data_IF_400349269515
#
_entry.id   IF_400349269515
#
_cell.length_a   1.000
_cell.length_b   1.000
_cell.length_c   1.000
_cell.angle_alpha   90.00
_cell.angle_beta   90.00
_cell.angle_gamma   90.00
#
_symmetry.space_group_name_H-M   'P 1'
#
loop_
_entity.id
_entity.type
_entity.pdbx_description
1 polymer ?
#
# COMPACT_ATOMS: atom_id res chain seq x y z
N UNK A 1 6.34 -32.57 -6.28
CA UNK A 1 5.64 -30.63 -6.49
C UNK A 1 6.53 -30.04 -5.88
N UNK A 2 7.70 -29.59 -6.51
CA UNK A 2 8.42 -28.43 -5.74
C UNK A 2 8.60 -27.11 -6.83
N UNK A 3 7.47 -26.94 -7.23
CA UNK A 3 7.85 -25.94 -8.91
C UNK A 3 6.73 -24.68 -8.88
N UNK A 4 6.82 -24.61 -7.52
CA UNK A 4 5.80 -22.99 -7.28
C UNK A 4 6.85 -22.21 -6.19
N UNK A 5 7.12 -21.21 -6.30
CA UNK A 5 8.16 -20.25 -5.41
C UNK A 5 7.27 -19.79 -4.84
N UNK A 6 5.98 -19.54 -5.03
CA UNK A 6 5.19 -18.51 -4.70
C UNK A 6 3.53 -19.22 -4.46
N UNK A 7 2.92 -18.72 -3.53
CA UNK A 7 1.70 -19.26 -3.45
C UNK A 7 0.62 -18.91 -4.45
N UNK A 8 0.80 -17.47 -5.16
CA UNK A 8 0.09 -17.37 -6.29
C UNK A 8 0.57 -15.97 -6.99
N UNK A 9 0.78 -15.96 -8.57
CA UNK A 9 1.19 -15.07 -9.04
C UNK A 9 0.33 -13.43 -8.48
N UNK A 10 1.47 -12.49 -8.79
CA UNK A 10 0.63 -11.03 -7.94
C UNK A 10 0.93 -10.27 -9.00
N UNK A 11 0.22 -9.33 -9.12
CA UNK A 11 0.27 -8.49 -9.70
C UNK A 11 -0.21 -7.12 -8.74
N UNK A 12 -0.09 -6.03 -9.10
CA UNK A 12 -0.30 -4.92 -7.99
C UNK A 12 -0.26 -3.47 -9.58
N UNK A 13 -1.60 -2.48 -9.34
CA UNK A 13 -1.55 -1.54 -9.57
C UNK A 13 -0.87 -0.43 -9.74
N UNK A 14 -0.63 0.45 -10.73
CA UNK A 14 0.43 1.83 -10.10
C UNK A 14 -0.56 2.95 -9.09
N UNK A 15 -1.92 2.71 -9.54
CA UNK A 15 -2.75 3.58 -8.81
C UNK A 15 -2.98 3.25 -7.04
N UNK A 16 -2.89 1.56 -7.21
CA UNK A 16 -2.95 1.32 -5.50
C UNK A 16 -1.91 1.48 -4.88
N UNK A 17 -0.81 1.55 -5.98
CA UNK A 17 1.18 1.79 -4.93
C UNK A 17 0.73 3.41 -4.68
N UNK A 18 0.45 4.17 -5.76
CA UNK A 18 0.30 5.56 -5.63
C UNK A 18 -0.50 5.92 -4.26
N UNK A 19 -1.51 5.76 -3.98
CA UNK A 19 -2.23 5.88 -2.98
C UNK A 19 -1.37 5.62 -1.41
N UNK A 20 -0.85 4.32 -1.25
CA UNK A 20 -0.12 3.61 -0.37
C UNK A 20 1.04 4.54 0.06
N UNK A 21 1.66 4.68 -1.30
CA UNK A 21 2.62 5.90 -1.21
C UNK A 21 2.63 7.02 -0.67
N UNK A 22 1.47 7.30 -1.10
CA UNK A 22 1.06 9.12 -0.47
C UNK A 22 0.78 8.85 1.25
N UNK A 23 -0.13 7.97 0.98
CA UNK A 23 -0.73 7.84 2.71
C UNK A 23 0.36 7.41 3.64
N UNK A 24 1.47 6.66 3.27
CA UNK A 24 2.57 6.19 4.00
C UNK A 24 3.36 7.82 4.27
N UNK A 25 3.71 8.39 3.34
CA UNK A 25 4.39 9.88 3.45
C UNK A 25 3.80 10.96 4.22
N UNK A 26 2.24 10.85 4.71
CA UNK A 26 1.40 11.94 5.24
C UNK A 26 2.47 11.81 6.99
N UNK A 27 3.10 11.12 7.65
CA UNK A 27 2.80 10.97 8.49
C UNK A 27 4.58 10.58 9.24
N UNK A 28 4.80 10.90 10.20
CA UNK A 28 6.08 9.53 10.54
C UNK A 28 5.76 8.48 11.76
N UNK A 29 4.19 8.55 11.88
CA UNK A 29 3.84 7.07 12.66
C UNK A 29 3.47 5.77 11.50
N UNK A 30 3.49 4.78 12.17
CA UNK A 30 2.90 3.34 11.18
C UNK A 30 1.60 3.91 10.84
N UNK A 31 1.38 3.75 9.38
CA UNK A 31 -0.14 3.41 8.59
C UNK A 31 -0.66 2.11 8.48
N UNK A 32 -1.89 1.81 8.43
CA UNK A 32 -2.40 0.56 7.62
C UNK A 32 -3.09 1.58 6.79
N UNK A 33 -3.88 -0.08 5.95
CA UNK A 33 -5.05 -0.32 4.99
C UNK A 33 -5.09 -1.56 4.45
N UNK A 34 -6.35 -1.71 4.01
CA UNK A 34 -6.88 -3.03 3.06
C UNK A 34 -6.54 -2.95 1.71
N UNK A 35 -5.92 -4.24 1.19
CA UNK A 35 -6.09 -4.16 -0.49
C UNK A 35 -7.54 -4.77 -0.85
N UNK A 36 -8.01 -4.34 -1.94
CA UNK A 36 -9.06 -4.77 -2.92
C UNK A 36 -8.42 -4.99 -4.27
N UNK A 37 -9.58 -5.76 -4.55
CA UNK A 37 -8.42 -6.88 -5.79
C UNK A 37 -9.64 -7.98 -6.74
N UNK A 38 -8.95 -8.57 -7.37
CA UNK A 38 -9.83 -10.01 -7.90
C UNK A 38 -8.55 -10.98 -7.66
N UNK A 39 -9.14 -12.04 -7.53
CA UNK A 39 -8.54 -13.37 -7.31
C UNK A 39 -9.11 -14.43 -8.45
N UNK A 40 -8.26 -14.68 -9.75
CA UNK A 40 -8.61 -15.50 -10.76
C UNK A 40 -8.05 -16.85 -10.33
N UNK A 41 -8.98 -17.88 -9.84
CA UNK A 41 -8.58 -19.41 -9.24
C UNK A 41 -8.02 -20.19 -10.76
N UNK A 42 -8.20 -19.51 -12.10
CA UNK A 42 -7.69 -20.64 -13.01
C UNK A 42 -6.69 -20.24 -13.37
N UNK A 43 -6.12 -18.70 -13.71
CA UNK A 43 -5.24 -18.54 -13.73
C UNK A 43 -3.91 -18.31 -12.14
N UNK A 44 -4.75 -18.75 -11.13
CA UNK A 44 -4.26 -18.40 -10.18
C UNK A 44 -3.39 -17.66 -9.71
N UNK A 45 -3.63 -16.19 -10.01
CA UNK A 45 -3.52 -14.80 -10.10
C UNK A 45 -3.92 -13.73 -8.96
N UNK A 46 -3.44 -13.36 -8.20
CA UNK A 46 -4.20 -12.31 -7.30
C UNK A 46 -3.82 -10.50 -8.20
N UNK A 47 -4.89 -10.00 -8.65
CA UNK A 47 -4.56 -8.61 -8.86
C UNK A 47 -4.92 -7.84 -7.73
N UNK A 48 -3.54 -7.07 -7.49
CA UNK A 48 -4.47 -6.01 -6.63
C UNK A 48 -4.59 -4.36 -6.89
N UNK A 49 -6.17 -4.11 -7.19
CA UNK A 49 -5.73 -3.03 -7.46
C UNK A 49 -5.98 -1.83 -6.88
N UNK A 50 -6.77 -1.72 -5.73
CA UNK A 50 -7.38 -0.86 -4.79
C UNK A 50 -6.21 -0.60 -3.32
N UNK A 51 -6.42 0.08 -2.89
CA UNK A 51 -5.69 0.43 -1.39
C UNK A 51 -7.33 1.19 -0.56
N UNK A 52 -7.41 0.56 0.44
CA UNK A 52 -8.14 1.39 1.20
C UNK A 52 -7.81 1.58 2.35
N UNK A 53 -6.86 3.26 2.72
CA UNK A 53 -6.38 3.48 3.74
C UNK A 53 -7.74 3.52 5.00
N UNK A 54 -6.89 3.14 6.17
CA UNK A 54 -7.26 3.11 7.10
C UNK A 54 -7.16 4.26 8.24
N UNK A 55 -8.08 5.41 8.18
CA UNK A 55 -8.20 6.74 8.82
C UNK A 55 -7.95 6.62 10.49
N UNK A 56 -7.01 6.04 10.94
CA UNK A 56 -7.10 5.54 12.59
C UNK A 56 -5.59 5.36 12.81
N UNK A 57 -5.89 6.22 14.12
CA UNK A 57 -4.31 5.91 15.09
C UNK A 57 -4.61 4.16 15.53
N UNK A 58 -3.10 3.84 15.70
CA UNK A 58 -2.70 2.37 15.92
C UNK A 58 -2.83 1.78 17.76
N UNK A 59 -4.07 2.99 18.50
CA UNK A 59 -4.31 2.45 19.61
C UNK A 59 -5.78 2.93 19.59
N UNK A 60 -6.38 3.61 18.49
CA UNK A 60 -8.18 3.56 18.23
C UNK A 60 -8.79 2.42 18.37
N UNK A 61 -8.91 1.75 19.42
CA UNK A 61 -9.94 0.70 19.02
C UNK A 61 -11.16 0.87 18.77
N UNK A 62 -11.75 1.98 19.41
CA UNK A 62 -13.04 2.54 19.22
C UNK A 62 -13.52 2.78 17.69
N UNK A 63 -12.94 3.18 17.00
CA UNK A 63 -12.93 3.18 15.48
C UNK A 63 -12.82 2.16 14.39
N UNK A 64 -12.06 0.74 15.10
CA UNK A 64 -12.21 -0.14 14.20
C UNK A 64 -12.81 -0.43 13.75
N UNK A 65 -13.89 -1.06 14.42
CA UNK A 65 -15.19 -1.65 13.95
C UNK A 65 -15.98 -0.21 12.84
N UNK A 66 -16.14 0.67 12.86
CA UNK A 66 -16.58 1.59 12.16
C UNK A 66 -15.84 1.38 10.86
N UNK A 67 -14.68 1.44 11.12
CA UNK A 67 -13.45 2.04 9.82
C UNK A 67 -13.65 0.63 9.07
N UNK A 68 -14.19 -0.82 9.32
CA UNK A 68 -13.78 -1.91 8.49
C UNK A 68 -15.09 -2.05 8.09
N UNK A 69 -16.58 -1.44 8.45
CA UNK A 69 -17.49 -1.49 8.23
C UNK A 69 -17.84 -0.63 6.53
N UNK A 70 -17.22 0.61 6.89
CA UNK A 70 -16.84 1.69 5.80
C UNK A 70 -15.92 0.27 4.47
N UNK A 71 -15.14 -0.15 5.41
CA UNK A 71 -14.54 -0.87 3.72
C UNK A 71 -14.99 -1.52 3.50
N UNK A 72 -15.78 -2.77 3.84
CA UNK A 72 -16.23 -4.02 3.64
C UNK A 72 -17.28 -2.92 2.49
N UNK A 73 -18.08 -2.35 3.00
CA UNK A 73 -19.33 -1.36 1.76
C UNK A 73 -18.26 -1.20 0.47
N UNK A 74 -17.57 -0.36 0.64
CA UNK A 74 -16.86 0.32 -0.23
C UNK A 74 -16.21 -0.91 -1.44
N UNK A 75 -15.33 -2.17 -0.75
CA UNK A 75 -15.16 -3.55 -1.85
C UNK A 75 -16.45 -3.86 -2.54
N UNK A 76 -17.56 -4.20 -1.39
CA UNK A 76 -18.92 -4.73 -2.57
C UNK A 76 -19.51 -3.46 -3.41
N UNK A 77 -19.59 -2.58 -3.16
CA UNK A 77 -19.45 -1.14 -4.19
C UNK A 77 -18.79 -1.55 -5.15
N UNK A 78 -17.77 -1.31 -5.17
CA UNK A 78 -16.41 -1.42 -6.60
C UNK A 78 -16.47 -3.28 -6.84
N UNK A 79 -17.10 -3.81 -5.87
CA UNK A 79 -17.34 -5.83 -6.87
C UNK A 79 -15.80 -6.02 -6.73
N UNK A 80 -15.39 -5.85 -5.33
CA UNK A 80 -13.63 -6.00 -5.25
C UNK A 80 -13.57 -7.16 -3.75
N UNK A 81 -12.72 -7.85 -4.35
CA UNK A 81 -12.77 -8.82 -2.38
C UNK A 81 -11.35 -8.77 -2.10
N UNK A 82 -11.55 -8.26 -0.54
CA UNK A 82 -10.91 -8.61 0.27
C UNK A 82 -9.29 -9.36 -0.09
N UNK A 83 -8.53 -8.81 -0.11
CA UNK A 83 -6.92 -9.58 -1.02
C UNK A 83 -5.87 -9.71 0.10
N UNK A 84 -5.83 -8.51 1.13
CA UNK A 84 -4.59 -8.23 1.95
C UNK A 84 -4.76 -7.43 2.78
N UNK A 85 -3.68 -6.57 2.97
CA UNK A 85 -3.40 -5.47 3.44
C UNK A 85 -2.23 -4.80 3.83
N UNK A 86 -1.72 -3.21 3.93
CA UNK A 86 -0.52 -3.08 4.25
C UNK A 86 -0.69 -2.14 5.36
N UNK A 87 0.99 -1.84 5.61
CA UNK A 87 1.33 -0.93 6.65
C UNK A 87 2.22 -0.05 6.27
N UNK A 88 2.78 0.79 6.91
CA UNK A 88 4.22 1.52 7.03
C UNK A 88 5.25 0.72 7.95
N UNK A 89 6.58 0.79 6.97
CA UNK A 89 7.56 0.88 8.09
C UNK A 89 8.27 2.49 7.76
N UNK A 90 8.07 3.67 8.58
CA UNK A 90 8.14 5.08 8.06
C UNK A 90 9.94 5.12 8.42
N UNK A 91 10.35 4.92 9.16
CA UNK A 91 11.95 4.60 9.26
C UNK A 91 12.91 3.52 9.09
N UNK A 92 12.32 2.30 9.16
CA UNK A 92 12.54 1.11 9.42
C UNK A 92 12.71 0.73 7.65
N UNK A 93 13.72 -0.67 7.65
CA UNK A 93 13.35 -1.44 6.60
C UNK A 93 12.00 -2.18 6.36
N UNK A 94 11.65 -2.37 5.12
CA UNK A 94 10.42 -2.57 4.59
C UNK A 94 10.62 -4.34 5.12
N UNK A 95 11.04 -4.86 5.60
CA UNK A 95 11.58 -6.46 6.43
C UNK A 95 10.06 -6.28 7.38
N UNK A 96 9.28 -7.49 7.03
CA UNK A 96 8.63 -7.91 7.89
C UNK A 96 9.01 -8.24 9.49
N UNK A 97 8.58 -7.44 10.69
CA UNK A 97 9.07 -7.83 11.71
C UNK A 97 8.29 -9.33 12.10
N UNK A 98 8.59 -10.01 13.30
CA UNK A 98 7.64 -10.90 13.85
C UNK A 98 6.28 -10.83 14.38
N UNK A 99 5.95 -9.22 14.23
CA UNK A 99 4.65 -9.08 14.88
C UNK A 99 3.99 -8.95 13.79
N UNK A 100 4.15 -8.52 12.63
CA UNK A 100 3.59 -8.54 11.05
C UNK A 100 3.66 -10.26 10.55
N UNK A 101 4.45 -10.57 11.02
CA UNK A 101 4.71 -12.71 10.42
C UNK A 101 3.30 -13.27 11.16
N UNK A 102 2.75 -12.66 12.38
CA UNK A 102 1.80 -12.96 13.18
C UNK A 102 0.65 -12.38 12.61
N UNK A 103 0.60 -11.64 12.46
CA UNK A 103 -0.72 -11.06 12.07
C UNK A 103 -1.41 -11.52 10.84
N UNK A 104 -0.30 -11.34 9.74
CA UNK A 104 -0.08 -12.39 8.32
C UNK A 104 -0.35 -13.62 8.32
N UNK A 105 -0.30 -14.21 9.31
CA UNK A 105 -0.35 -15.76 9.89
C UNK A 105 -1.91 -15.83 10.33
N UNK A 106 -2.10 -14.87 10.83
CA UNK A 106 -3.70 -15.02 11.25
C UNK A 106 -4.78 -14.79 10.28
N UNK A 107 -4.55 -13.85 9.35
CA UNK A 107 -5.52 -13.24 8.22
C UNK A 107 -5.15 -14.03 7.62
N UNK A 108 -4.42 -14.94 6.54
CA UNK A 108 -4.63 -16.64 5.92
C UNK A 108 -5.13 -17.06 6.75
N UNK A 109 -5.62 -17.17 7.91
CA UNK A 109 -6.31 -18.37 8.17
C UNK A 109 -7.37 -17.99 8.28
N UNK A 110 -8.36 -17.06 8.58
CA UNK A 110 -8.65 -15.82 8.24
C UNK A 110 -9.62 -16.24 7.02
N UNK A 111 -9.11 -15.70 6.17
CA UNK A 111 -9.16 -15.69 4.66
C UNK A 111 -9.34 -16.87 3.82
N UNK A 112 -8.39 -18.00 4.75
CA UNK A 112 -8.45 -19.47 3.96
C UNK A 112 -9.71 -19.96 3.87
N UNK A 113 -10.82 -19.99 4.79
CA UNK A 113 -12.13 -20.48 5.14
C UNK A 113 -12.34 -21.63 5.20
N UNK A 114 -13.24 -21.92 5.55
CA UNK A 114 -13.70 -23.37 5.76
C UNK A 114 -13.73 -24.47 5.00
N UNK A 115 -13.03 -23.98 3.73
CA UNK A 115 -13.40 -25.16 2.12
C UNK A 115 -12.54 -24.41 1.77
N UNK A 116 -12.16 -25.12 -0.10
CA UNK A 116 -11.47 -24.31 -0.75
C UNK A 116 -11.63 -23.51 -2.07
N UNK A 117 -13.86 -23.61 -1.94
CA UNK A 117 -14.31 -22.69 -2.23
C UNK A 117 -14.14 -21.26 -1.34
N UNK A 118 -14.04 -21.28 -0.42
CA UNK A 118 -14.00 -20.46 0.33
C UNK A 118 -13.09 -19.55 0.22
N UNK A 119 -11.53 -20.32 -0.36
CA UNK A 119 -10.34 -19.67 -0.47
C UNK A 119 -10.28 -18.18 -0.73
N UNK A 120 -10.26 -17.14 -0.38
CA UNK A 120 -8.88 -15.92 -0.60
C UNK A 120 -7.93 -15.75 0.13
N UNK A 121 -6.70 -15.46 -1.28
CA UNK A 121 -5.46 -15.27 -1.25
C UNK A 121 -5.50 -13.75 0.22
N UNK A 122 -4.56 -13.87 0.74
CA UNK A 122 -4.35 -12.50 1.76
C UNK A 122 -2.95 -12.56 1.30
N UNK A 123 -2.46 -11.03 0.76
CA UNK A 123 -1.10 -10.32 0.69
C UNK A 123 -0.84 -9.44 2.06
N UNK A 124 0.31 -9.94 2.52
CA UNK A 124 0.80 -8.34 3.35
C UNK A 124 1.89 -7.58 2.67
N UNK A 125 1.55 -6.23 2.41
CA UNK A 125 2.59 -5.19 1.83
C UNK A 125 3.16 -4.55 3.15
N UNK A 126 4.88 -4.32 3.26
CA UNK A 126 4.88 -3.17 3.68
C UNK A 126 5.53 -2.28 2.77
N UNK A 127 5.19 -0.93 2.76
CA UNK A 127 5.91 0.50 2.28
C UNK A 127 6.62 1.34 3.69
N UNK A 128 7.65 1.39 2.96
CA UNK A 128 9.21 1.83 3.61
C UNK A 128 9.43 3.54 2.85
N UNK A 129 8.95 4.31 3.29
CA UNK A 129 9.17 5.85 2.49
C UNK A 129 10.26 6.11 3.18
N UNK A 130 10.83 6.31 4.66
CA UNK A 130 11.99 7.37 5.09
C UNK A 130 13.05 6.33 5.42
N UNK A 131 13.38 4.99 5.40
CA UNK A 131 14.34 3.93 5.67
C UNK A 131 15.39 5.31 5.37
N UNK A 132 16.60 5.30 6.65
CA UNK A 132 18.19 6.13 6.12
C UNK A 132 19.21 5.10 5.50
N UNK A 133 18.63 3.70 5.58
CA UNK A 133 19.80 2.91 5.39
C UNK A 133 19.61 2.65 3.99
N UNK A 134 18.60 3.06 3.20
CA UNK A 134 18.21 3.06 1.79
C UNK A 134 19.02 4.28 1.37
N UNK A 135 19.97 3.95 -0.51
CA UNK A 135 20.18 4.66 -1.19
C UNK A 135 19.27 5.16 -2.33
N UNK A 136 18.15 4.40 -2.31
CA UNK A 136 17.07 5.16 -2.81
C UNK A 136 16.05 6.19 -2.16
N UNK A 137 15.82 7.45 -3.26
CA UNK A 137 15.06 8.06 -2.77
C UNK A 137 13.26 7.82 -2.86
N UNK A 138 13.17 6.53 -3.57
CA UNK A 138 11.85 6.34 -4.06
C UNK A 138 11.70 5.31 -2.63
N UNK A 139 10.19 5.60 -2.49
CA UNK A 139 10.04 4.23 -0.95
C UNK A 139 9.87 2.80 -1.37
N UNK A 140 10.82 2.02 -0.28
CA UNK A 140 10.72 0.89 -1.25
C UNK A 140 8.83 0.12 -0.44
N UNK A 141 9.07 -1.10 -1.05
CA UNK A 141 8.02 -2.12 -1.00
C UNK A 141 8.52 -3.25 -1.08
N UNK A 142 7.83 -4.14 0.15
CA UNK A 142 7.81 -5.85 -0.22
C UNK A 142 6.81 -6.46 0.09
N UNK A 143 6.50 -6.93 -0.83
CA UNK A 143 5.17 -8.17 -0.39
C UNK A 143 5.69 -8.87 -0.14
N UNK A 144 4.67 -9.87 1.34
CA UNK A 144 4.99 -11.15 1.37
C UNK A 144 4.06 -11.95 1.83
N UNK A 145 4.11 -13.37 1.90
CA UNK A 145 3.21 -14.20 2.29
C UNK A 145 4.07 -15.26 3.37
N UNK A 146 3.58 -15.88 4.65
CA UNK A 146 4.28 -16.29 5.79
C UNK A 146 3.66 -18.03 5.46
N UNK A 147 4.99 -18.64 4.94
CA UNK A 147 4.85 -19.84 5.71
C UNK A 147 4.45 -20.72 6.75
N UNK A 148 3.34 -20.70 6.90
CA UNK A 148 3.01 -21.82 8.04
C UNK A 148 3.67 -22.78 8.89
N UNK A 149 3.87 -22.74 9.53
CA UNK A 149 4.96 -23.82 10.42
C UNK A 149 4.24 -24.93 10.28
N UNK A 150 5.22 -26.06 9.68
CA UNK A 150 4.77 -27.99 9.74
C UNK A 150 4.25 -27.74 10.66
N UNK A 151 3.27 -29.47 10.61
CA UNK A 151 2.36 -29.49 11.10
C UNK A 151 3.22 -30.38 12.73
N UNK A 152 4.41 -30.99 12.35
CA UNK A 152 4.97 -31.20 12.95
C UNK A 152 5.80 -30.82 14.18
N UNK A 153 5.54 -29.65 13.99
CA UNK A 153 6.62 -28.63 14.64
C UNK A 153 5.86 -27.08 14.80
N UNK A 154 4.59 -27.09 15.47
CA UNK A 154 3.51 -25.71 15.53
C UNK A 154 3.84 -24.76 16.06
N UNK A 155 4.85 -25.44 17.18
CA UNK A 155 5.49 -24.10 18.28
C UNK A 155 6.42 -23.34 17.81
N UNK A 156 6.94 -23.83 16.02
CA UNK A 156 8.10 -22.74 15.11
C UNK A 156 7.26 -21.66 14.70
N UNK A 157 8.00 -20.67 14.31
CA UNK A 157 7.34 -19.30 13.94
C UNK A 157 7.27 -19.52 12.28
N UNK A 158 5.88 -19.18 11.65
CA UNK A 158 5.87 -19.16 10.52
C UNK A 158 6.82 -18.36 9.58
N UNK A 159 7.52 -18.19 8.43
CA UNK A 159 8.30 -17.88 7.66
C UNK A 159 8.05 -17.22 6.39
N UNK A 160 8.41 -15.89 6.82
CA UNK A 160 7.94 -14.86 6.08
C UNK A 160 8.98 -15.04 4.25
N UNK A 161 8.17 -15.52 3.22
CA UNK A 161 7.94 -15.81 2.02
C UNK A 161 7.95 -13.81 1.16
N UNK A 162 9.01 -13.39 1.26
CA UNK A 162 9.18 -12.33 -0.26
C UNK A 162 8.29 -12.66 -1.67
N UNK A 163 7.57 -12.12 -1.50
CA UNK A 163 6.96 -12.22 -2.90
C UNK A 163 7.22 -11.48 -4.15
N UNK A 164 7.37 -11.99 -5.33
CA UNK A 164 7.61 -11.09 -6.74
C UNK A 164 6.21 -10.85 -6.86
N UNK A 165 5.72 -9.87 -7.31
CA UNK A 165 4.70 -9.14 -8.44
C UNK A 165 4.82 -8.45 -9.42
N UNK A 166 4.61 -8.19 -10.62
CA UNK A 166 3.70 -7.69 -11.62
C UNK A 166 3.66 -6.12 -11.41
N UNK A 167 3.98 -5.26 -11.86
CA UNK A 167 3.37 -4.10 -11.78
C UNK A 167 2.49 -3.87 -12.98
N UNK A 168 1.47 -3.53 -12.92
CA UNK A 168 0.09 -3.32 -14.12
C UNK A 168 -0.09 -1.97 -14.09
N UNK A 169 0.23 -1.14 -14.90
CA UNK A 169 0.19 0.34 -14.93
C UNK A 169 -0.67 0.62 -15.85
N UNK A 170 -1.71 1.09 -15.08
CA UNK A 170 -2.71 2.23 -15.30
C UNK A 170 -3.21 3.15 -16.19
N UNK A 171 -3.90 3.66 -16.88
CA UNK A 171 -4.15 4.24 -17.94
C UNK A 171 -4.66 5.92 -17.55
N UNK A 172 -4.71 6.03 -16.67
CA UNK A 172 -5.49 6.95 -15.73
C UNK A 172 -5.09 6.68 -14.31
N UNK A 173 -5.47 8.52 -13.85
CA UNK A 173 -6.14 8.42 -12.41
C UNK A 173 -7.41 8.27 -12.36
N UNK A 174 -7.32 7.44 -11.09
CA UNK A 174 -9.43 7.47 -10.97
C UNK A 174 -9.73 8.40 -10.28
N UNK A 175 -11.22 8.90 -10.33
CA UNK A 175 -11.77 9.97 -9.22
C UNK A 175 -11.75 9.44 -7.86
N UNK A 176 -11.75 8.36 -7.78
CA UNK A 176 -11.42 7.44 -6.13
C UNK A 176 -10.40 7.67 -5.37
N UNK A 177 -9.33 7.15 -6.77
CA UNK A 177 -8.01 7.90 -6.00
C UNK A 177 -8.01 9.15 -5.50
N UNK A 178 -7.90 9.86 -6.65
CA UNK A 178 -7.75 11.24 -6.10
C UNK A 178 -9.01 11.58 -4.87
N UNK A 179 -10.00 11.22 -4.90
CA UNK A 179 -10.95 11.45 -3.41
C UNK A 179 -10.19 11.21 -2.00
N UNK A 180 -9.38 9.80 -2.21
CA UNK A 180 -8.78 9.54 -1.10
C UNK A 180 -7.97 9.92 -0.38
N UNK A 181 -6.97 10.61 -1.33
CA UNK A 181 -5.66 11.51 -1.67
C UNK A 181 -5.82 12.89 -0.68
N UNK A 182 -7.72 13.10 -1.20
CA UNK A 182 -8.00 14.33 -0.37
C UNK A 182 -8.14 14.19 1.14
N UNK A 183 -9.51 12.86 1.24
CA UNK A 183 -9.46 12.48 2.95
C UNK A 183 -8.19 12.16 3.79
N UNK A 184 -7.03 11.43 3.34
CA UNK A 184 -6.07 11.22 3.68
C UNK A 184 -5.41 12.52 4.26
N UNK A 185 -5.18 13.68 3.22
CA UNK A 185 -4.43 15.20 3.05
C UNK A 185 -5.18 15.58 4.61
N UNK A 186 -6.50 15.73 4.66
CA UNK A 186 -7.29 16.41 5.53
C UNK A 186 -7.26 15.65 7.31
N UNK A 187 -7.48 14.27 7.35
CA UNK A 187 -6.88 13.83 8.59
C UNK A 187 -5.83 13.84 9.17
N UNK A 188 -4.81 13.66 7.45
CA UNK A 188 -3.47 14.05 8.59
C UNK A 188 -2.84 15.70 8.97
N UNK A 189 -3.93 16.38 8.75
CA UNK A 189 -3.48 17.78 8.33
C UNK A 189 -2.91 18.48 9.64
N UNK A 190 -3.69 18.27 10.76
CA UNK A 190 -3.39 18.79 11.94
C UNK A 190 -3.41 17.44 13.14
N UNK A 191 -2.34 16.17 12.50
CA UNK A 191 -2.22 15.33 12.66
C UNK A 191 -1.08 15.93 13.82
N UNK A 192 -0.30 15.80 14.85
CA UNK A 192 0.72 15.86 15.43
C UNK A 192 2.11 15.11 14.96
N UNK A 193 1.92 13.89 14.67
CA UNK A 193 2.62 13.11 13.68
C UNK A 193 2.81 13.48 12.44
N UNK A 194 2.56 14.38 12.12
CA UNK A 194 1.83 15.22 10.31
C UNK A 194 3.53 15.51 9.79
N UNK A 195 4.22 14.69 8.65
CA UNK A 195 5.16 15.18 8.02
C UNK A 195 4.95 16.53 7.53
N UNK A 196 6.04 17.28 7.74
CA UNK A 196 6.41 18.82 7.94
C UNK A 196 7.12 18.49 6.32
N UNK A 197 6.47 18.76 5.14
CA UNK A 197 7.41 19.06 3.75
C UNK A 197 7.91 19.88 2.81
N UNK A 198 8.21 20.90 4.10
CA UNK A 198 9.09 22.33 3.81
C UNK A 198 10.41 21.46 4.48
N UNK A 199 10.56 20.79 5.08
CA UNK A 199 11.72 20.37 6.19
C UNK A 199 12.64 19.69 4.46
N UNK A 200 13.89 19.38 5.13
CA UNK A 200 15.18 18.44 4.59
C UNK A 200 15.10 16.84 5.20
N UNK A 201 14.81 16.14 3.68
CA UNK A 201 15.26 14.60 4.11
C UNK A 201 16.68 14.93 3.72
N UNK A 202 17.34 14.48 5.23
CA UNK A 202 19.01 14.63 5.22
C UNK A 202 19.59 13.66 4.63
N UNK A 203 19.44 12.27 4.11
CA UNK A 203 20.51 11.22 3.64
C UNK A 203 20.19 11.83 1.89
N UNK A 204 19.69 12.80 1.54
CA UNK A 204 19.63 13.33 0.12
C UNK A 204 19.68 14.69 -0.43
N UNK A 205 19.48 15.54 0.36
CA UNK A 205 19.72 16.81 0.33
C UNK A 205 18.24 17.39 -0.76
N UNK A 206 17.31 16.38 -0.22
CA UNK A 206 15.82 17.01 -0.54
C UNK A 206 15.03 17.33 0.38
N UNK A 207 13.85 18.32 0.12
CA UNK A 207 12.89 18.42 0.42
C UNK A 207 11.91 17.53 1.12
N UNK A 208 11.15 17.09 2.24
CA UNK A 208 10.20 15.83 2.21
C UNK A 208 9.16 15.89 1.01
N UNK A 209 8.67 17.22 0.55
CA UNK A 209 8.02 16.85 -0.77
C UNK A 209 8.67 16.72 -1.93
N UNK A 210 9.80 16.80 -2.34
CA UNK A 210 10.62 16.78 -3.52
C UNK A 210 11.62 15.33 -3.26
N UNK A 211 11.53 14.70 -2.22
CA UNK A 211 10.82 12.92 -1.89
C UNK A 211 9.72 12.41 -2.25
N UNK A 212 8.84 13.26 -1.83
CA UNK A 212 7.40 12.61 -2.42
C UNK A 212 7.17 12.43 -3.60
N UNK A 213 7.49 13.89 -4.18
CA UNK A 213 6.95 13.75 -5.67
C UNK A 213 8.20 12.75 -6.44
N UNK A 214 9.16 12.84 -6.21
CA UNK A 214 9.80 11.20 -6.86
C UNK A 214 9.60 9.96 -6.21
N UNK A 215 9.32 10.02 -5.41
CA UNK A 215 8.19 8.82 -5.15
C UNK A 215 7.50 8.25 -6.02
N UNK A 216 6.22 9.12 -5.79
CA UNK A 216 5.36 9.16 -6.83
C UNK A 216 5.21 9.26 -7.88
N UNK A 217 6.60 9.85 -8.52
CA UNK A 217 6.54 9.71 -10.18
C UNK A 217 6.59 8.78 -11.02
N UNK A 218 7.34 7.47 -10.37
CA UNK A 218 7.31 6.17 -10.81
C UNK A 218 6.17 5.39 -10.66
N UNK A 219 4.92 5.53 -10.60
CA UNK A 219 3.78 5.14 -10.04
C UNK A 219 2.21 5.88 -10.75
N UNK A 220 2.91 7.26 -11.59
CA UNK A 220 2.19 7.56 -12.28
C UNK A 220 1.56 6.91 -14.02
N UNK A 221 0.02 6.98 -13.81
CA UNK A 221 -0.22 6.27 -15.16
C UNK A 221 0.01 6.27 -16.30
N UNK A 222 -0.03 5.71 -17.26
CA UNK A 222 0.56 5.92 -18.92
C UNK A 222 0.53 7.20 -19.10
N UNK A 223 -0.95 7.43 -19.16
CA UNK A 223 -1.29 9.55 -19.77
C UNK A 223 -0.51 10.47 -18.76
N UNK A 224 -0.02 10.36 -17.86
CA UNK A 224 0.97 10.87 -17.02
C UNK A 224 2.37 11.04 -16.69
N UNK A 225 2.69 9.89 -17.73
CA UNK A 225 4.67 9.94 -17.84
C UNK A 225 5.39 10.17 -19.24
N UNK A 226 4.16 10.54 -20.30
CA UNK A 226 4.62 11.15 -21.36
C UNK A 226 4.46 12.61 -21.33
N UNK A 227 5.96 13.24 -21.91
CA UNK A 227 5.79 14.68 -21.49
C UNK A 227 6.05 15.26 -23.15
N UNK A 228 5.37 14.56 -23.96
CA UNK A 228 6.13 14.79 -25.64
C UNK A 228 4.46 16.00 -26.16
N UNK A 229 3.59 16.20 -25.83
CA UNK A 229 2.66 16.98 -25.83
C UNK A 229 2.22 17.81 -24.92
N UNK A 230 2.12 19.15 -25.24
CA UNK A 230 1.68 20.49 -24.45
C UNK A 230 0.63 20.28 -23.78
N UNK A 231 -0.63 19.63 -24.20
CA UNK A 231 -1.69 19.18 -23.07
C UNK A 231 -1.30 18.20 -22.03
N UNK A 232 -0.37 17.33 -22.74
CA UNK A 232 -0.09 16.22 -21.19
C UNK A 232 0.96 17.03 -20.42
N UNK A 233 1.93 17.80 -20.60
CA UNK A 233 2.94 18.61 -19.48
C UNK A 233 1.55 19.23 -19.08
N UNK A 234 0.71 19.83 -19.20
CA UNK A 234 -0.26 20.21 -18.69
C UNK A 234 -0.75 19.87 -17.24
N UNK A 235 -1.67 18.72 -17.90
CA UNK A 235 -2.03 17.83 -17.32
C UNK A 235 -1.41 17.05 -15.79
N UNK A 236 0.18 16.49 -15.91
CA UNK A 236 1.12 16.51 -15.04
C UNK A 236 1.34 17.43 -13.96
N UNK A 237 1.68 18.79 -14.59
CA UNK A 237 1.98 20.01 -13.62
C UNK A 237 0.72 20.00 -12.90
N UNK A 238 -0.84 20.18 -13.27
CA UNK A 238 -2.00 20.11 -12.81
C UNK A 238 -2.32 19.41 -11.77
N UNK A 239 -1.31 17.88 -12.02
CA UNK A 239 -1.75 16.96 -10.77
C UNK A 239 -0.52 17.01 -9.43
N UNK A 240 0.30 17.31 -9.79
CA UNK A 240 1.28 18.42 -8.92
C UNK A 240 0.93 19.40 -8.26
N UNK A 241 0.65 20.20 -8.18
CA UNK A 241 -0.22 21.64 -7.75
C UNK A 241 -1.63 20.93 -7.18
N UNK A 242 -2.46 20.16 -7.47
CA UNK A 242 -3.04 18.87 -6.88
C UNK A 242 -3.20 18.71 -5.92
N UNK A 243 -1.52 17.83 -5.83
CA UNK A 243 -0.81 17.27 -4.71
C UNK A 243 -0.12 18.03 -3.41
N UNK A 244 0.33 19.25 -4.32
CA UNK A 244 0.83 20.32 -3.64
C UNK A 244 -0.15 21.10 -2.37
N UNK A 245 -1.18 21.12 -2.94
CA UNK A 245 -2.21 22.12 -2.64
C UNK A 245 -2.88 20.69 -1.20
N UNK A 246 -2.70 19.64 -1.26
CA UNK A 246 -2.98 18.64 -0.68
C UNK A 246 -2.21 18.92 0.79
N UNK A 247 -0.67 18.55 0.47
CA UNK A 247 0.37 18.72 1.78
C UNK A 247 0.84 19.55 2.27
N UNK A 248 0.77 21.03 1.66
CA UNK A 248 1.71 21.99 1.88
C UNK A 248 0.80 22.90 2.80
N UNK A 249 1.70 23.45 3.79
CA UNK A 249 0.70 24.55 5.00
C UNK A 249 0.41 25.66 3.78
N UNK A 250 -0.96 26.04 4.15
CA UNK A 250 -1.86 27.07 3.29
C UNK A 250 -1.19 28.58 4.45
#
# INVERSE_FOLDING_TARGET
>A
MLDRIQPFTLTVSTNCLLLIDFHCHLTESEVVGYLGGTWDVAAHNVSVLQAFPCRSRLADRESASSIEEEVRQSLEQRHLMLIGWYHSHPHSAAQPSLRDCNCQLEYQTIMKGDSDSAYTPCVGLICSPYSKTESSIEAKYLAYWVMPPPEHRPNEYGKPMQMIYNIAQDSFLTQDLLMEMRLLSEYYRSAPDSLNFCEEFKPHNVSYWGKLKRSLTSKLPRDLQVTTNDAQGQAVDHFWEFVKGLIMPV
#
